data_IF_575769469803
#
_entry.id   IF_575769469803
#
_cell.length_a   1.000
_cell.length_b   1.000
_cell.length_c   1.000
_cell.angle_alpha   90.00
_cell.angle_beta   90.00
_cell.angle_gamma   90.00
#
_symmetry.space_group_name_H-M   'P 1'
#
loop_
_entity.id
_entity.type
_entity.pdbx_description
1 polymer ?
#
# COMPACT_ATOMS: atom_id res chain seq x y z
N UNK A 1 4.80 -28.57 12.73
CA UNK A 1 4.31 -28.22 11.78
C UNK A 1 3.73 -26.21 11.77
N UNK A 2 4.84 -25.92 11.94
CA UNK A 2 4.17 -24.37 12.32
C UNK A 2 5.35 -23.18 11.51
N UNK A 3 6.79 -23.51 10.90
CA UNK A 3 7.49 -23.15 10.37
C UNK A 3 7.32 -22.21 8.92
N UNK A 4 6.74 -23.15 8.38
CA UNK A 4 5.94 -22.81 6.63
C UNK A 4 5.77 -21.39 7.05
N UNK A 5 4.21 -21.34 7.40
CA UNK A 5 3.37 -20.44 7.89
C UNK A 5 4.03 -19.41 8.51
N UNK A 6 4.73 -19.11 9.04
CA UNK A 6 5.26 -17.93 9.69
C UNK A 6 6.26 -17.18 8.30
N UNK A 7 6.88 -17.99 7.94
CA UNK A 7 7.41 -17.63 6.56
C UNK A 7 7.23 -16.94 5.34
N UNK A 8 5.76 -17.27 4.92
CA UNK A 8 4.84 -16.42 4.03
C UNK A 8 4.15 -15.62 4.55
N UNK A 9 3.70 -15.10 6.23
CA UNK A 9 3.32 -13.90 6.53
C UNK A 9 4.11 -12.87 6.76
N UNK A 10 5.52 -13.02 7.32
CA UNK A 10 6.42 -12.24 7.04
C UNK A 10 7.05 -12.16 5.72
N UNK A 11 6.90 -12.80 4.36
CA UNK A 11 7.46 -12.50 3.36
C UNK A 11 5.92 -11.71 2.69
N UNK A 12 4.96 -11.43 2.83
CA UNK A 12 3.66 -11.05 2.99
C UNK A 12 4.02 -9.65 3.27
N UNK A 13 3.85 -9.82 4.24
CA UNK A 13 4.53 -8.13 4.88
C UNK A 13 5.55 -7.30 4.67
N UNK A 14 6.63 -8.11 4.46
CA UNK A 14 7.80 -7.45 3.29
C UNK A 14 7.85 -7.01 2.21
N UNK A 15 6.89 -7.97 1.31
CA UNK A 15 6.54 -7.40 -0.07
C UNK A 15 5.61 -6.17 0.03
N UNK A 16 4.49 -6.28 0.58
CA UNK A 16 3.49 -4.85 1.07
C UNK A 16 4.87 -3.78 1.57
N UNK A 17 5.26 -4.10 2.70
CA UNK A 17 6.01 -2.94 2.66
C UNK A 17 7.01 -2.35 1.60
N UNK A 18 7.62 -3.18 0.81
CA UNK A 18 8.26 -2.74 -0.19
C UNK A 18 7.66 -2.10 -1.22
N UNK A 19 6.88 -2.33 -1.76
CA UNK A 19 5.76 -1.95 -2.60
C UNK A 19 5.17 -0.73 -2.77
N UNK A 20 4.55 -0.48 -1.44
CA UNK A 20 4.30 1.17 -0.18
C UNK A 20 5.52 2.05 -0.57
N UNK A 21 6.67 1.72 -0.11
CA UNK A 21 7.78 2.34 -0.20
C UNK A 21 8.26 2.89 -1.23
N UNK A 22 8.00 2.12 -2.31
CA UNK A 22 9.02 2.30 -3.48
C UNK A 22 7.70 2.72 -4.64
N UNK A 23 6.44 2.42 -4.62
CA UNK A 23 5.36 3.02 -4.87
C UNK A 23 3.99 3.04 -4.33
N UNK A 24 3.58 4.02 -3.78
CA UNK A 24 2.13 3.93 -3.29
C UNK A 24 0.92 4.11 -4.04
N UNK A 25 1.43 4.39 -5.14
CA UNK A 25 -0.40 4.22 -5.73
C UNK A 25 0.25 4.11 -7.72
N UNK A 26 -0.86 3.35 -8.29
CA UNK A 26 -0.83 3.42 -9.54
C UNK A 26 -0.05 2.08 -10.40
N UNK A 27 0.18 2.07 -11.33
CA UNK A 27 -0.03 0.96 -12.44
C UNK A 27 2.09 0.36 -12.04
N UNK A 28 2.57 1.15 -11.27
CA UNK A 28 4.32 0.91 -11.06
C UNK A 28 3.96 0.30 -9.77
N UNK A 29 2.93 0.54 -8.71
CA UNK A 29 2.34 -0.83 -8.04
C UNK A 29 1.85 -1.80 -8.39
N UNK A 30 1.25 -2.30 -8.77
CA UNK A 30 0.77 -3.46 -9.91
C UNK A 30 1.76 -3.87 -10.55
N UNK A 31 2.72 -3.23 -11.26
CA UNK A 31 4.18 -4.18 -11.81
C UNK A 31 4.79 -4.55 -10.77
N UNK A 32 4.75 -3.88 -9.74
CA UNK A 32 5.82 -4.45 -8.68
C UNK A 32 4.93 -5.45 -8.00
N UNK A 33 3.69 -5.67 -7.43
CA UNK A 33 2.86 -6.88 -7.00
C UNK A 33 3.00 -7.90 -8.11
N UNK A 34 2.89 -7.92 -9.30
CA UNK A 34 2.46 -8.82 -10.13
C UNK A 34 4.28 -9.68 -10.13
N UNK A 35 5.62 -9.17 -10.38
CA UNK A 35 6.79 -9.26 -10.63
C UNK A 35 6.72 -10.34 -8.86
N UNK A 36 6.17 -9.79 -7.68
CA UNK A 36 6.55 -10.14 -6.26
C UNK A 36 5.62 -11.48 -5.96
N UNK A 37 4.43 -11.28 -6.86
CA UNK A 37 3.10 -12.33 -6.91
C UNK A 37 3.22 -13.89 -7.49
N UNK A 38 4.01 -13.36 -8.98
CA UNK A 38 3.96 -13.99 -9.99
C UNK A 38 5.30 -14.67 -9.90
N UNK A 39 6.10 -14.10 -10.32
CA UNK A 39 7.74 -14.90 -9.72
C UNK A 39 8.20 -15.82 -8.32
N UNK A 40 6.75 -15.53 -7.45
CA UNK A 40 7.30 -16.34 -6.04
C UNK A 40 6.24 -17.13 -6.14
N UNK A 41 5.73 -17.97 -7.07
CA UNK A 41 4.60 -18.55 -7.53
C UNK A 41 3.20 -18.76 -6.27
N UNK A 42 2.86 -17.37 -5.54
CA UNK A 42 2.04 -17.47 -4.86
C UNK A 42 0.70 -17.02 -5.33
N UNK A 43 0.66 -16.79 -6.76
CA UNK A 43 -0.58 -16.75 -7.31
C UNK A 43 -0.34 -17.35 -9.00
N UNK A 44 -0.89 -17.64 -9.92
CA UNK A 44 -0.96 -17.56 -11.44
C UNK A 44 -1.10 -16.13 -11.87
N UNK A 45 -0.29 -16.27 -13.14
CA UNK A 45 -0.97 -14.86 -13.46
C UNK A 45 -2.39 -14.52 -14.10
N UNK A 46 -3.25 -15.63 -14.00
CA UNK A 46 -4.35 -15.66 -14.38
C UNK A 46 -5.21 -15.32 -13.16
N UNK A 47 -4.80 -15.47 -12.29
CA UNK A 47 -5.64 -15.27 -10.45
C UNK A 47 -4.82 -13.53 -10.11
N UNK A 48 -3.69 -13.44 -10.70
CA UNK A 48 -3.38 -12.00 -10.49
C UNK A 48 -4.21 -10.79 -11.30
N UNK A 49 -4.70 -11.33 -12.56
CA UNK A 49 -5.30 -10.67 -13.73
C UNK A 49 -6.69 -10.29 -13.48
N UNK A 50 -7.47 -11.49 -12.95
CA UNK A 50 -8.87 -11.69 -12.48
C UNK A 50 -8.91 -10.66 -11.20
N UNK A 51 -7.81 -10.85 -10.05
CA UNK A 51 -7.66 -9.53 -8.60
C UNK A 51 -7.89 -8.21 -9.34
N UNK A 52 -6.77 -8.09 -9.98
CA UNK A 52 -6.92 -6.89 -10.69
C UNK A 52 -8.36 -6.08 -11.32
N UNK A 53 -9.03 -7.15 -12.31
CA UNK A 53 -9.88 -6.88 -12.66
C UNK A 53 -11.27 -6.82 -11.56
N UNK A 54 -11.49 -7.79 -10.21
CA UNK A 54 -11.91 -7.37 -9.34
C UNK A 54 -11.61 -5.95 -8.37
N UNK A 55 -10.46 -5.58 -8.83
CA UNK A 55 -9.73 -4.78 -8.13
C UNK A 55 -10.12 -3.17 -8.55
N UNK A 56 -10.49 -3.58 -9.80
CA UNK A 56 -10.89 -2.30 -10.79
C UNK A 56 -12.80 -1.94 -10.45
N UNK A 57 -13.43 -3.07 -10.64
CA UNK A 57 -14.61 -3.24 -10.53
C UNK A 57 -15.34 -2.50 -9.10
N UNK A 58 -14.84 -3.16 -8.28
CA UNK A 58 -14.94 -2.83 -6.31
C UNK A 58 -14.65 -1.04 -6.45
N UNK A 59 -15.73 -0.36 -5.78
CA UNK A 59 -14.87 0.91 -5.00
C UNK A 59 -14.00 0.43 -3.29
N UNK A 60 -13.26 1.58 -3.66
CA UNK A 60 -12.21 1.73 -2.49
C UNK A 60 -11.01 1.21 -2.94
N UNK A 61 -9.92 1.23 -2.36
CA UNK A 61 -8.23 1.52 -2.22
C UNK A 61 -8.07 -0.24 -3.28
N UNK A 62 -7.62 0.51 -4.27
CA UNK A 62 -6.83 -0.80 -5.44
C UNK A 62 -5.65 -1.64 -4.51
N UNK A 63 -4.83 -0.89 -3.83
CA UNK A 63 -3.79 -1.47 -3.17
C UNK A 63 -4.50 -2.53 -1.78
N UNK A 64 -5.58 -1.95 -1.17
CA UNK A 64 -5.60 -3.35 -0.10
C UNK A 64 -6.56 -3.82 -1.01
N UNK A 65 -7.30 -4.48 -1.72
CA UNK A 65 -8.06 -5.04 -2.45
C UNK A 65 -6.95 -6.21 -2.84
N UNK A 66 -6.00 -5.26 -3.58
CA UNK A 66 -4.65 -6.53 -4.07
C UNK A 66 -4.50 -6.92 -2.91
N UNK A 67 -3.83 -6.85 -1.72
CA UNK A 67 -3.46 -7.08 -0.53
C UNK A 67 -4.28 -7.94 0.11
N UNK A 68 -5.60 -8.14 -0.19
CA UNK A 68 -6.88 -9.00 0.53
C UNK A 68 -6.54 -10.43 -0.49
N UNK A 69 -7.13 -10.14 -1.80
CA UNK A 69 -6.86 -11.18 -2.57
C UNK A 69 -5.45 -12.08 -3.11
N UNK A 70 -3.89 -11.37 -2.85
CA UNK A 70 -2.74 -11.84 -2.83
C UNK A 70 -2.74 -12.63 -1.14
N UNK A 71 -2.93 -11.86 -0.22
CA UNK A 71 -3.17 -12.23 1.39
C UNK A 71 -4.05 -13.88 1.59
N UNK A 72 -5.19 -13.62 0.63
CA UNK A 72 -6.03 -14.92 0.92
C UNK A 72 -5.43 -15.90 0.03
N UNK A 73 -4.76 -15.76 -1.13
CA UNK A 73 -4.21 -16.80 -1.81
C UNK A 73 -2.85 -17.24 -1.34
N UNK A 74 -2.22 -16.75 -0.68
CA UNK A 74 -0.97 -17.06 -0.10
C UNK A 74 -1.40 -17.60 1.14
N UNK A 75 -2.32 -17.23 2.27
CA UNK A 75 -1.73 -17.70 3.16
C UNK A 75 -3.74 -17.87 4.14
N UNK A 76 -4.72 -18.04 3.21
CA UNK A 76 -6.13 -17.32 3.81
C UNK A 76 -6.36 -16.51 4.62
N UNK A 77 -7.25 -16.62 5.70
CA UNK A 77 -7.79 -15.84 6.67
C UNK A 77 -6.39 -15.01 7.32
N UNK A 78 -5.50 -15.60 7.93
CA UNK A 78 -4.77 -15.20 8.26
C UNK A 78 -3.86 -13.91 7.44
N UNK A 79 -3.62 -14.76 6.48
CA UNK A 79 -2.49 -13.96 4.69
C UNK A 79 -3.17 -12.92 4.58
N UNK A 80 -4.16 -12.87 4.94
CA UNK A 80 -5.24 -11.74 4.78
C UNK A 80 -4.96 -10.39 5.54
N UNK A 81 -5.04 -11.12 6.82
CA UNK A 81 -4.52 -10.05 7.89
C UNK A 81 -3.56 -9.48 7.68
N UNK A 82 -2.43 -10.18 7.60
CA UNK A 82 -1.10 -9.91 7.84
C UNK A 82 -0.80 -8.98 6.51
N UNK A 83 -1.45 -9.16 5.16
CA UNK A 83 -1.23 -8.60 3.96
C UNK A 83 -1.16 -7.06 4.21
N UNK A 84 -2.73 -6.81 4.60
CA UNK A 84 -3.37 -5.84 5.04
C UNK A 84 -2.97 -4.86 5.72
N UNK A 85 -2.24 -5.60 7.06
CA UNK A 85 -1.58 -4.97 8.45
C UNK A 85 0.04 -4.18 7.62
N UNK A 86 0.34 -4.93 6.18
CA UNK A 86 1.70 -4.62 6.44
C UNK A 86 1.29 -3.77 4.66
N UNK A 87 0.02 -3.50 4.71
CA UNK A 87 -0.56 -2.49 3.78
C UNK A 87 -0.77 -1.05 4.39
N UNK A 88 -1.16 -1.10 5.43
CA UNK A 88 -1.42 -0.06 6.26
C UNK A 88 -0.63 0.40 6.86
N UNK A 89 0.41 -0.33 7.47
CA UNK A 89 1.60 0.14 8.55
C UNK A 89 2.39 1.39 7.87
N UNK A 90 2.90 1.21 6.47
CA UNK A 90 3.68 2.10 5.97
C UNK A 90 3.17 3.53 5.71
N UNK A 91 2.06 3.45 5.35
CA UNK A 91 1.57 4.92 4.64
C UNK A 91 1.11 5.78 6.19
N UNK A 92 0.60 4.60 7.05
CA UNK A 92 0.20 5.24 8.77
C UNK A 92 0.96 5.76 9.33
N UNK A 93 3.01 5.16 9.18
CA UNK A 93 3.87 5.61 9.80
C UNK A 93 4.28 6.60 9.00
N UNK A 94 4.55 6.84 7.77
CA UNK A 94 4.86 8.13 7.03
C UNK A 94 3.74 8.87 7.33
N UNK A 95 2.55 8.95 7.29
CA UNK A 95 1.52 10.17 7.63
C UNK A 95 1.75 10.26 9.19
N UNK A 96 2.07 9.82 10.22
CA UNK A 96 2.72 10.09 11.62
C UNK A 96 4.18 10.76 11.34
N UNK A 97 4.92 10.52 10.86
CA UNK A 97 6.37 10.65 10.47
C UNK A 97 5.94 12.63 10.05
N UNK A 98 4.90 13.17 8.70
CA UNK A 98 5.07 14.17 8.52
C UNK A 98 4.20 15.05 9.11
N UNK A 99 2.81 14.72 9.64
CA UNK A 99 2.29 15.31 11.10
C UNK A 99 3.37 16.24 11.99
N UNK A 100 4.30 14.78 12.85
CA UNK A 100 5.10 15.59 13.50
C UNK A 100 5.90 16.58 13.04
N UNK A 101 6.86 16.34 12.48
CA UNK A 101 7.20 17.08 11.09
C UNK A 101 6.64 18.49 10.96
N UNK A 102 5.70 18.63 10.53
CA UNK A 102 5.01 20.21 10.23
C UNK A 102 4.15 20.48 11.39
N UNK A 103 4.37 19.82 12.45
CA UNK A 103 4.03 20.49 13.91
C UNK A 103 5.16 21.26 14.56
N UNK A 104 6.19 21.03 14.39
CA UNK A 104 7.42 21.55 14.69
C UNK A 104 7.50 22.86 13.77
N UNK A 105 7.36 22.55 12.29
CA UNK A 105 7.40 23.95 11.29
C UNK A 105 6.25 24.52 11.42
N UNK A 106 5.22 24.37 12.13
CA UNK A 106 3.73 25.41 11.48
C UNK A 106 4.07 26.43 12.65
N UNK A 107 5.74 27.19 13.17
CA UNK A 107 5.44 28.08 13.96
C UNK A 107 6.53 29.44 13.47
N UNK A 108 6.67 29.02 11.86
CA UNK A 108 7.41 29.65 10.99
C UNK A 108 6.48 30.70 10.27
N UNK A 109 6.21 31.69 10.19
CA UNK A 109 5.88 32.35 9.38
C UNK A 109 5.76 32.41 7.87
N UNK A 110 6.69 31.50 7.40
CA UNK A 110 6.97 31.41 5.71
C UNK A 110 5.61 30.33 5.81
N UNK A 111 5.23 29.25 6.80
CA UNK A 111 4.13 28.14 6.40
C UNK A 111 2.85 29.47 6.00
N UNK A 112 2.50 30.31 6.24
CA UNK A 112 1.25 31.05 6.25
C UNK A 112 1.49 31.64 4.61
N UNK A 113 2.57 31.98 4.45
CA UNK A 113 2.85 32.63 3.59
C UNK A 113 2.42 31.51 2.29
N UNK A 114 3.11 30.32 2.50
CA UNK A 114 3.01 29.55 1.52
C UNK A 114 1.88 28.77 1.15
N UNK A 115 1.04 28.64 2.10
CA UNK A 115 -0.53 28.08 2.49
C UNK A 115 -1.61 28.82 2.05
N UNK A 116 -1.27 30.53 2.08
CA UNK A 116 -2.55 31.37 1.73
C UNK A 116 -1.55 32.04 0.18
N UNK A 117 -0.42 31.62 -0.63
CA UNK A 117 -0.12 31.16 -1.87
C UNK A 117 -0.84 30.16 -2.22
N UNK A 118 -0.99 29.06 -1.85
CA UNK A 118 -1.65 27.69 -2.61
C UNK A 118 -3.34 27.73 -2.66
N UNK A 119 -3.88 28.30 -1.52
CA UNK A 119 -5.81 28.49 -1.49
C UNK A 119 -6.17 29.13 -2.79
N UNK A 120 -5.00 29.91 -3.94
CA UNK A 120 -6.01 30.73 -4.62
C UNK A 120 -5.62 30.03 -6.09
N UNK A 121 -4.30 29.18 -6.09
CA UNK A 121 -3.91 28.08 -7.31
C UNK A 121 -4.89 26.59 -7.32
N UNK A 122 -5.45 26.57 -5.85
CA UNK A 122 -6.28 25.24 -6.32
C UNK A 122 -7.95 25.90 -6.76
N UNK A 123 -7.95 26.84 -5.91
CA UNK A 123 -9.10 27.25 -6.21
C UNK A 123 -9.47 27.55 -7.91
N UNK A 124 -8.38 27.82 -8.47
CA UNK A 124 -8.53 28.12 -9.83
C UNK A 124 -8.39 26.87 -11.20
N UNK A 125 -8.38 25.77 -10.33
CA UNK A 125 -7.97 24.43 -10.62
C UNK A 125 -9.32 23.30 -10.62
#
# INVERSE_FOLDING_TARGET
MNRSKFMIWFRLLWMFLKVNILSPSGPASIGLLYKEAVSKELMTESQFVEAVGFSNVLPGSEALKLAMFVGFAAGGIPGVLTALLGAILPPTVMMLILSAVLQRFQNSNWIDGFVAGMSPAVAAL
#
